data_IF_897086344485
#
_entry.id   IF_897086344485
#
_cell.length_a   1.000
_cell.length_b   1.000
_cell.length_c   1.000
_cell.angle_alpha   90.00
_cell.angle_beta   90.00
_cell.angle_gamma   90.00
#
_symmetry.space_group_name_H-M   'P 1'
#
loop_
_entity.id
_entity.type
_entity.pdbx_description
1 polymer ?
#
# COMPACT_ATOMS: atom_id res chain seq x y z
N UNK A 1 -38.24 26.00 28.63
CA UNK A 1 -37.38 26.14 27.38
C UNK A 1 -38.12 26.05 26.01
N UNK A 2 -38.72 27.62 25.55
CA UNK A 2 -39.60 27.71 24.53
C UNK A 2 -38.91 27.35 23.22
N UNK A 3 -39.99 26.45 22.29
CA UNK A 3 -39.53 25.67 21.18
C UNK A 3 -38.74 26.22 20.22
N UNK A 4 -38.96 27.76 20.03
CA UNK A 4 -38.25 28.45 19.16
C UNK A 4 -36.22 28.26 19.47
N UNK A 5 -36.28 28.44 20.83
CA UNK A 5 -34.08 28.88 21.31
C UNK A 5 -34.61 27.19 20.54
N UNK A 6 -35.13 25.80 20.65
CA UNK A 6 -34.36 24.53 20.13
C UNK A 6 -34.51 24.64 18.87
N UNK A 7 -35.40 25.06 18.33
CA UNK A 7 -35.14 25.37 16.78
C UNK A 7 -33.95 25.91 16.13
N UNK A 8 -33.22 27.16 16.82
CA UNK A 8 -32.61 28.44 16.71
C UNK A 8 -31.05 27.36 16.62
N UNK A 9 -31.01 26.73 17.82
CA UNK A 9 -30.11 26.13 18.32
C UNK A 9 -29.70 24.93 17.12
N UNK A 10 -30.64 24.45 16.54
CA UNK A 10 -30.72 23.04 15.94
C UNK A 10 -30.03 23.43 14.36
N UNK A 11 -30.66 24.57 13.45
CA UNK A 11 -30.26 25.68 12.77
C UNK A 11 -28.98 25.84 12.57
N UNK A 12 -28.39 26.75 13.87
CA UNK A 12 -26.97 26.98 14.09
C UNK A 12 -26.53 25.72 13.64
N UNK A 13 -26.65 24.36 14.42
CA UNK A 13 -25.62 23.48 14.56
C UNK A 13 -25.49 22.83 12.82
N UNK A 14 -27.00 22.51 12.18
CA UNK A 14 -26.73 21.96 10.89
C UNK A 14 -26.14 23.20 9.98
N UNK A 15 -26.06 24.53 10.04
CA UNK A 15 -25.47 25.28 9.21
C UNK A 15 -23.90 25.24 9.67
N UNK A 16 -23.36 25.40 10.81
CA UNK A 16 -22.36 25.09 11.52
C UNK A 16 -21.46 24.08 10.90
N UNK A 17 -22.17 22.67 10.87
CA UNK A 17 -21.75 21.34 10.17
C UNK A 17 -21.77 21.49 8.77
N UNK A 18 -22.78 21.93 7.74
CA UNK A 18 -22.55 22.12 6.57
C UNK A 18 -21.32 23.02 6.37
N UNK A 19 -21.24 24.28 6.71
CA UNK A 19 -19.96 24.80 6.30
C UNK A 19 -18.59 24.11 6.72
N UNK A 20 -18.46 23.24 8.29
CA UNK A 20 -17.41 22.62 8.56
C UNK A 20 -17.36 21.66 7.59
N UNK A 21 -18.00 20.39 7.01
CA UNK A 21 -17.99 20.23 5.79
C UNK A 21 -17.41 20.76 4.58
N UNK A 22 -18.39 21.41 4.20
CA UNK A 22 -18.20 22.75 3.19
C UNK A 22 -16.05 22.78 2.93
N UNK A 23 -15.93 23.38 4.18
CA UNK A 23 -14.48 23.56 4.26
C UNK A 23 -13.84 22.49 4.38
N UNK A 24 -14.29 21.08 4.75
CA UNK A 24 -13.39 20.26 4.65
C UNK A 24 -13.28 19.66 3.31
N UNK A 25 -14.45 19.71 2.46
CA UNK A 25 -13.84 19.61 1.11
C UNK A 25 -13.23 20.22 0.66
N UNK A 26 -13.48 21.60 0.69
CA UNK A 26 -12.06 22.52 -0.06
C UNK A 26 -10.57 22.22 0.54
N UNK A 27 -10.59 21.98 1.58
CA UNK A 27 -9.11 21.24 1.95
C UNK A 27 -8.82 20.08 1.05
N UNK A 28 -9.97 19.31 1.04
CA UNK A 28 -9.88 17.86 0.18
C UNK A 28 -9.52 18.60 -1.77
N UNK A 29 -9.38 19.49 -2.11
CA UNK A 29 -9.26 19.85 -3.30
C UNK A 29 -7.29 20.64 -3.26
N UNK A 30 -7.25 20.64 -1.98
CA UNK A 30 -4.96 20.83 -2.40
C UNK A 30 -4.74 19.71 -2.19
N UNK A 31 -3.65 19.86 -2.91
CA UNK A 31 -2.79 18.76 -3.14
C UNK A 31 -1.96 17.87 -2.02
N UNK A 32 -1.37 18.84 -1.47
CA UNK A 32 -1.05 18.03 -0.12
C UNK A 32 -2.03 17.62 0.61
N UNK A 33 -3.18 18.02 1.08
CA UNK A 33 -4.20 17.17 1.94
C UNK A 33 -4.80 15.88 1.15
N UNK A 34 -4.54 16.02 0.13
CA UNK A 34 -5.19 14.77 -0.91
C UNK A 34 -4.12 13.58 -0.22
N UNK A 35 -3.18 13.97 -1.01
CA UNK A 35 -2.10 12.82 -0.74
C UNK A 35 -2.35 11.99 0.85
N UNK A 36 -2.08 13.04 1.95
CA UNK A 36 -2.09 12.71 3.13
C UNK A 36 -3.66 11.56 3.26
N UNK A 37 -4.53 11.84 2.57
CA UNK A 37 -5.92 11.00 2.86
C UNK A 37 -5.86 10.03 2.18
N UNK A 38 -5.26 9.92 0.96
CA UNK A 38 -5.43 8.89 0.19
C UNK A 38 -4.57 7.72 0.48
N UNK A 39 -2.92 7.88 1.20
CA UNK A 39 -1.82 7.41 1.29
C UNK A 39 -2.04 6.97 2.67
N UNK A 40 -2.49 7.86 3.68
CA UNK A 40 -2.85 8.08 4.74
C UNK A 40 -1.39 7.47 5.37
N UNK A 41 -0.24 8.38 4.89
CA UNK A 41 1.50 7.63 4.80
C UNK A 41 2.48 8.29 6.14
N UNK A 42 1.44 9.01 6.68
CA UNK A 42 2.34 9.66 8.18
C UNK A 42 2.21 8.50 9.04
N UNK A 43 0.83 7.94 9.08
CA UNK A 43 -0.04 7.13 10.28
C UNK A 43 0.67 5.28 10.23
N UNK A 44 1.89 5.77 10.63
CA UNK A 44 2.48 4.04 11.02
C UNK A 44 2.28 2.84 11.46
N UNK A 45 1.36 2.73 12.22
CA UNK A 45 0.38 1.83 13.18
C UNK A 45 1.38 0.65 13.57
N UNK A 46 2.48 1.42 13.80
CA UNK A 46 3.45 -0.11 14.49
C UNK A 46 3.32 -0.26 15.78
N UNK A 47 2.63 0.45 16.68
CA UNK A 47 2.64 0.36 18.31
C UNK A 47 3.51 0.19 19.27
N UNK A 48 4.40 1.09 18.65
CA UNK A 48 5.42 1.20 19.59
C UNK A 48 6.65 -0.08 19.57
N UNK A 49 6.29 -1.05 18.09
CA UNK A 49 7.20 -2.06 18.11
C UNK A 49 8.56 -1.48 16.65
N UNK A 50 9.76 -1.92 17.28
CA UNK A 50 10.63 -1.47 16.28
C UNK A 50 10.77 -2.37 15.17
N UNK A 51 10.36 -1.92 13.86
CA UNK A 51 10.53 -3.39 12.43
C UNK A 51 11.80 -3.67 12.42
N UNK A 52 12.93 -2.90 13.31
CA UNK A 52 14.31 -4.25 13.73
C UNK A 52 14.64 -5.18 13.84
N UNK A 53 13.52 -5.49 15.09
CA UNK A 53 13.35 -6.80 15.87
C UNK A 53 12.20 -7.40 15.39
N UNK A 54 12.80 -8.54 14.78
CA UNK A 54 11.84 -9.62 13.94
C UNK A 54 10.88 -10.15 14.99
N UNK A 55 11.30 -10.37 16.20
CA UNK A 55 10.19 -11.43 16.73
C UNK A 55 9.39 -10.81 17.66
N UNK A 56 9.11 -9.29 17.64
CA UNK A 56 8.05 -8.87 17.86
C UNK A 56 6.90 -8.69 16.54
N UNK A 57 7.44 -9.46 15.58
CA UNK A 57 6.24 -9.23 14.54
C UNK A 57 6.26 -10.80 14.56
N UNK A 58 6.99 -11.90 14.67
CA UNK A 58 6.76 -13.20 14.99
C UNK A 58 7.26 -13.84 14.23
N UNK A 59 8.37 -13.51 13.58
CA UNK A 59 9.63 -14.10 13.62
C UNK A 59 10.63 -14.60 13.58
N UNK A 60 11.52 -15.36 13.14
CA UNK A 60 13.33 -15.56 13.57
C UNK A 60 12.78 -17.06 14.32
N UNK A 61 11.60 -16.96 15.44
CA UNK A 61 11.10 -18.25 16.14
C UNK A 61 11.06 -19.79 15.42
N UNK A 62 11.82 -20.57 16.08
CA UNK A 62 11.44 -21.98 14.81
C UNK A 62 11.53 -21.95 13.50
N UNK A 63 12.51 -20.62 12.84
CA UNK A 63 12.96 -20.86 11.19
C UNK A 63 14.53 -21.75 11.34
N UNK A 64 14.14 -22.18 10.01
CA UNK A 64 15.09 -22.72 9.30
C UNK A 64 16.28 -21.53 9.25
N UNK A 65 18.42 -21.44 9.85
CA UNK A 65 18.70 -20.65 10.01
C UNK A 65 18.62 -19.54 11.04
N UNK A 66 17.97 -19.76 12.42
CA UNK A 66 17.60 -19.33 13.48
C UNK A 66 18.37 -18.88 13.99
N UNK A 67 19.75 -19.28 14.27
CA UNK A 67 20.97 -19.03 14.59
C UNK A 67 21.64 -18.07 13.91
N UNK A 68 22.00 -18.45 12.72
CA UNK A 68 23.04 -17.12 12.30
C UNK A 68 21.92 -16.38 11.84
N UNK A 69 20.59 -15.97 11.52
CA UNK A 69 19.88 -14.85 11.03
C UNK A 69 19.79 -14.00 12.16
N UNK A 70 20.26 -14.58 13.84
CA UNK A 70 20.54 -14.01 15.07
C UNK A 70 21.70 -13.03 14.88
N UNK A 71 22.74 -13.97 14.39
CA UNK A 71 23.48 -13.04 14.75
C UNK A 71 24.05 -12.24 13.95
N UNK A 72 22.83 -11.99 12.72
CA UNK A 72 23.41 -10.53 11.94
C UNK A 72 23.08 -9.62 12.90
N UNK A 73 23.62 -8.05 11.92
CA UNK A 73 22.81 -6.77 12.91
C UNK A 73 21.81 -6.77 12.02
N UNK A 74 21.03 -5.64 13.40
CA UNK A 74 19.57 -5.58 12.97
C UNK A 74 19.82 -4.29 12.93
N UNK A 75 18.77 -3.96 11.48
CA UNK A 75 18.48 -2.95 11.04
C UNK A 75 19.02 -2.26 9.76
N UNK A 76 19.40 -1.29 9.05
CA UNK A 76 19.04 -1.28 7.35
C UNK A 76 20.78 -1.96 7.22
N UNK A 77 20.40 -2.85 6.76
CA UNK A 77 21.67 -3.46 6.05
C UNK A 77 22.75 -2.47 5.06
N UNK A 78 24.02 -2.27 5.01
CA UNK A 78 25.08 -1.29 4.54
C UNK A 78 24.81 -1.79 2.88
N UNK A 79 24.59 -3.53 2.94
CA UNK A 79 24.48 -3.95 1.81
C UNK A 79 23.68 -5.34 1.35
N UNK A 80 22.79 -5.14 1.15
CA UNK A 80 21.89 -6.54 2.12
C UNK A 80 22.27 -7.36 1.24
N UNK A 81 22.84 -7.53 -0.24
CA UNK A 81 23.65 -9.04 -0.87
C UNK A 81 24.66 -10.18 -0.25
N UNK A 82 24.96 -9.16 0.90
CA UNK A 82 25.75 -9.83 2.27
C UNK A 82 25.00 -10.43 3.11
N UNK A 83 23.55 -9.96 3.25
CA UNK A 83 22.65 -10.76 4.38
C UNK A 83 22.48 -12.34 4.01
N UNK A 84 22.20 -12.69 5.14
CA UNK A 84 21.78 -14.21 4.91
C UNK A 84 20.54 -14.53 4.11
N UNK A 85 19.36 -13.71 4.47
CA UNK A 85 18.33 -13.18 4.00
C UNK A 85 18.42 -13.21 2.57
N UNK A 86 19.70 -12.21 1.37
CA UNK A 86 19.22 -12.41 0.21
C UNK A 86 20.10 -13.76 -0.32
N UNK A 87 20.93 -14.33 0.28
CA UNK A 87 21.47 -15.51 -0.14
C UNK A 87 21.09 -16.49 -0.31
N UNK A 88 20.11 -16.83 0.84
CA UNK A 88 18.98 -17.60 0.90
C UNK A 88 18.50 -17.94 -0.75
N UNK A 89 17.55 -17.02 -0.88
CA UNK A 89 16.75 -16.27 -1.81
C UNK A 89 17.72 -16.57 -3.42
N UNK A 90 18.94 -16.22 -3.23
CA UNK A 90 19.82 -15.68 -4.97
C UNK A 90 20.30 -17.34 -5.06
N UNK A 91 20.27 -18.01 -4.32
CA UNK A 91 21.57 -19.66 -4.72
C UNK A 91 20.34 -20.15 -4.47
N UNK A 92 19.49 -20.11 -4.10
CA UNK A 92 18.65 -20.89 -4.72
C UNK A 92 17.70 -21.24 -6.18
N UNK A 93 18.06 -21.83 -6.97
CA UNK A 93 17.62 -21.61 -8.30
C UNK A 93 16.17 -22.03 -8.44
N UNK A 94 15.31 -23.01 -7.47
CA UNK A 94 13.70 -23.06 -7.24
C UNK A 94 12.99 -22.00 -6.30
N UNK A 95 13.58 -21.04 -6.28
CA UNK A 95 12.85 -19.83 -5.44
C UNK A 95 12.45 -19.52 -5.85
N UNK A 96 11.06 -19.31 -5.40
CA UNK A 96 9.67 -18.38 -5.19
C UNK A 96 9.93 -17.06 -4.69
N UNK A 97 10.26 -15.89 -5.62
CA UNK A 97 9.62 -14.77 -4.80
C UNK A 97 8.15 -14.18 -4.95
N UNK A 98 7.84 -13.74 -3.61
CA UNK A 98 6.56 -12.71 -3.44
C UNK A 98 6.82 -11.72 -3.10
N UNK A 99 6.47 -10.12 -4.51
CA UNK A 99 7.23 -9.18 -4.06
C UNK A 99 5.76 -8.36 -3.67
N UNK A 100 5.96 -8.20 -2.37
CA UNK A 100 4.59 -7.54 -1.39
C UNK A 100 4.39 -6.14 -1.80
N UNK A 101 3.44 -5.62 -2.04
CA UNK A 101 3.00 -4.29 -2.42
C UNK A 101 1.81 -3.62 -1.70
N UNK A 102 2.09 -3.40 -0.44
CA UNK A 102 1.22 -3.45 0.94
C UNK A 102 0.25 -2.16 0.56
N UNK A 103 -0.53 -2.08 1.34
CA UNK A 103 -2.16 -0.84 1.30
C UNK A 103 -1.90 0.70 1.95
N UNK A 104 -3.01 1.14 1.95
CA UNK A 104 -2.36 2.57 2.35
C UNK A 104 -2.14 2.44 4.05
N UNK A 105 -1.84 3.69 4.57
CA UNK A 105 -1.31 3.78 5.88
C UNK A 105 -0.25 2.86 6.13
N UNK A 106 0.16 2.74 7.32
CA UNK A 106 1.00 1.87 8.46
C UNK A 106 2.55 1.76 7.54
N UNK A 107 3.52 0.91 7.80
CA UNK A 107 4.46 0.92 7.65
C UNK A 107 4.70 -0.64 7.01
N UNK A 108 6.16 -1.34 7.22
CA UNK A 108 6.05 -3.10 6.64
C UNK A 108 5.67 -3.76 8.22
N UNK A 109 5.49 -3.29 9.17
CA UNK A 109 5.48 -4.19 10.22
C UNK A 109 3.98 -3.92 11.18
N UNK A 110 3.11 -3.09 9.69
CA UNK A 110 1.98 -2.62 10.70
C UNK A 110 0.42 -3.91 10.26
N UNK A 111 0.17 -4.03 11.62
CA UNK A 111 -1.62 -4.37 11.37
C UNK A 111 -1.42 -6.27 11.23
N UNK A 112 -1.93 -6.70 10.24
CA UNK A 112 -1.79 -8.15 9.94
C UNK A 112 -0.70 -8.08 8.38
N UNK A 113 0.19 -7.56 8.03
CA UNK A 113 1.42 -7.44 7.26
C UNK A 113 2.09 -8.69 7.51
N UNK A 114 3.02 -8.59 8.82
CA UNK A 114 3.55 -9.55 9.54
C UNK A 114 2.90 -10.72 9.51
N UNK A 115 1.93 -11.29 9.79
CA UNK A 115 1.15 -12.31 10.05
C UNK A 115 1.07 -12.80 8.15
N UNK A 116 0.60 -11.73 7.60
CA UNK A 116 0.61 -12.04 6.07
C UNK A 116 2.17 -12.44 5.37
N UNK A 117 3.31 -11.85 5.76
CA UNK A 117 4.62 -12.19 5.15
C UNK A 117 4.75 -13.85 5.68
N UNK A 118 4.33 -13.94 7.05
CA UNK A 118 4.80 -15.63 7.41
C UNK A 118 3.65 -16.64 6.80
N UNK A 119 2.89 -16.17 6.36
CA UNK A 119 1.82 -17.32 5.82
C UNK A 119 1.96 -17.55 4.10
N UNK A 120 2.40 -16.57 3.76
CA UNK A 120 2.78 -16.82 2.23
C UNK A 120 4.46 -17.95 2.34
N UNK A 121 5.57 -17.04 3.40
CA UNK A 121 6.76 -17.92 3.63
C UNK A 121 6.19 -19.71 3.93
N UNK A 122 5.02 -19.69 4.55
CA UNK A 122 4.46 -21.34 5.35
C UNK A 122 4.25 -21.95 3.96
N UNK A 123 4.00 -21.60 2.95
CA UNK A 123 3.57 -22.86 1.67
C UNK A 123 4.69 -23.29 1.76
N UNK A 124 6.00 -22.67 1.07
CA UNK A 124 6.78 -23.85 0.85
C UNK A 124 8.10 -23.06 1.90
N UNK A 125 8.44 -23.18 2.79
CA UNK A 125 9.83 -22.26 3.89
C UNK A 125 11.12 -22.18 2.79
N UNK A 126 11.35 -23.51 2.33
CA UNK A 126 12.58 -23.46 2.14
C UNK A 126 12.76 -22.91 0.18
N UNK A 127 11.22 -22.40 -0.35
CA UNK A 127 11.30 -22.01 -1.48
C UNK A 127 10.82 -20.70 -1.82
N UNK A 128 9.64 -20.36 -0.71
CA UNK A 128 8.94 -19.38 -0.92
C UNK A 128 9.61 -18.05 -0.16
N UNK A 129 9.86 -17.24 -0.83
CA UNK A 129 10.68 -15.57 -0.34
C UNK A 129 9.32 -14.46 -0.55
N UNK A 130 9.60 -13.50 0.41
CA UNK A 130 8.62 -12.64 1.03
C UNK A 130 9.64 -11.26 0.77
N UNK A 131 9.73 -10.56 -0.09
CA UNK A 131 9.94 -9.04 -0.25
C UNK A 131 8.98 -8.20 -0.12
N UNK A 132 9.38 -7.44 1.35
CA UNK A 132 8.16 -6.23 1.18
C UNK A 132 8.95 -4.90 0.98
N UNK A 133 8.47 -3.84 0.65
CA UNK A 133 8.61 -2.64 0.82
C UNK A 133 7.94 -1.74 1.37
N UNK A 134 8.77 -0.76 2.28
CA UNK A 134 7.81 0.73 2.05
C UNK A 134 7.91 2.12 1.41
N UNK A 135 6.83 1.95 0.79
CA UNK A 135 7.02 2.92 -0.33
C UNK A 135 7.87 3.79 0.07
N UNK A 136 8.15 5.63 -0.81
CA UNK A 136 8.59 6.74 -0.64
C UNK A 136 7.17 7.23 0.45
N UNK A 137 7.82 7.89 1.83
CA UNK A 137 7.03 8.53 2.25
C UNK A 137 6.45 7.86 3.06
N UNK A 138 6.41 6.31 3.14
CA UNK A 138 5.77 5.66 4.47
C UNK A 138 7.03 4.94 5.38
N UNK A 139 6.54 4.48 6.28
CA UNK A 139 7.50 3.72 7.25
C UNK A 139 8.98 4.81 7.33
N UNK A 140 10.16 4.30 7.27
CA UNK A 140 11.09 4.94 6.99
C UNK A 140 11.63 5.11 5.75
N UNK A 141 10.93 4.82 4.46
CA UNK A 141 11.36 5.51 3.82
C UNK A 141 10.99 6.81 3.33
N UNK A 142 12.07 7.36 3.11
CA UNK A 142 12.26 9.27 2.55
C UNK A 142 11.04 9.33 1.29
N UNK A 143 11.15 10.78 1.35
CA UNK A 143 9.85 11.56 0.12
C UNK A 143 8.93 11.57 0.20
N UNK A 144 7.95 11.24 -0.68
CA UNK A 144 6.34 11.69 -0.54
C UNK A 144 5.26 10.98 -1.87
N UNK A 145 4.94 10.38 -1.13
CA UNK A 145 4.09 9.08 -2.16
C UNK A 145 3.47 9.96 -3.42
N UNK A 146 3.59 9.49 -4.22
CA UNK A 146 2.01 9.86 -5.30
C UNK A 146 2.44 8.31 -6.30
N UNK A 147 1.10 8.76 -7.28
CA UNK A 147 0.78 7.23 -8.16
C UNK A 147 2.15 7.19 -9.03
N UNK A 148 2.90 8.02 -9.95
CA UNK A 148 4.14 7.89 -10.14
C UNK A 148 5.49 7.54 -9.18
N UNK A 149 4.74 7.45 -8.25
CA UNK A 149 5.90 7.58 -7.24
C UNK A 149 6.20 6.19 -6.65
N UNK A 150 4.82 5.58 -6.59
CA UNK A 150 5.03 4.34 -6.24
C UNK A 150 5.36 3.05 -7.10
N UNK A 151 4.37 4.22 -8.56
CA UNK A 151 4.83 2.67 -9.59
C UNK A 151 6.49 2.37 -9.75
N UNK A 152 6.88 3.83 -9.43
CA UNK A 152 8.60 4.02 -9.77
C UNK A 152 9.51 3.02 -8.70
N UNK A 153 9.16 3.10 -7.19
CA UNK A 153 9.49 2.20 -6.12
C UNK A 153 9.14 0.38 -6.62
N UNK A 154 7.73 0.38 -6.97
CA UNK A 154 7.78 -0.98 -7.65
C UNK A 154 8.32 -1.49 -8.69
N UNK A 155 8.83 -0.75 -9.69
CA UNK A 155 9.27 -1.28 -10.78
C UNK A 155 10.65 -1.61 -10.26
N UNK A 156 11.39 -0.34 -9.42
CA UNK A 156 12.89 -0.98 -8.79
C UNK A 156 12.66 -1.90 -8.19
N UNK A 157 11.89 -1.97 -7.31
CA UNK A 157 11.88 -3.63 -6.16
C UNK A 157 11.72 -5.01 -7.31
N UNK A 158 11.12 -4.70 -8.23
CA UNK A 158 11.06 -5.56 -9.37
C UNK A 158 12.24 -5.57 -10.72
N UNK A 159 12.74 -4.88 -10.54
CA UNK A 159 14.11 -4.68 -11.31
C UNK A 159 15.18 -5.30 -10.36
N UNK A 160 15.04 -4.73 -9.02
CA UNK A 160 16.48 -5.48 -8.02
C UNK A 160 16.02 -7.22 -8.04
N UNK A 161 14.95 -7.24 -8.23
CA UNK A 161 14.85 -9.23 -7.98
C UNK A 161 15.12 -9.59 -8.87
N UNK A 162 14.92 -9.37 -10.52
CA UNK A 162 15.29 -9.81 -11.64
C UNK A 162 16.86 -9.69 -11.63
N UNK A 163 17.32 -8.51 -11.92
CA UNK A 163 18.67 -8.00 -11.59
C UNK A 163 19.79 -8.26 -10.95
N UNK A 164 19.71 -8.03 -9.77
CA UNK A 164 20.21 -8.45 -8.50
C UNK A 164 20.23 -9.59 -7.63
N UNK A 165 18.75 -10.10 -7.39
CA UNK A 165 18.67 -11.14 -7.09
C UNK A 165 18.53 -12.45 -8.03
N UNK A 166 18.33 -11.99 -9.20
CA UNK A 166 18.38 -13.21 -10.28
C UNK A 166 17.28 -14.07 -10.34
N UNK A 167 16.56 -13.13 -9.81
CA UNK A 167 15.06 -14.70 -9.82
C UNK A 167 13.95 -14.11 -11.28
N UNK A 168 14.28 -15.28 -11.82
CA UNK A 168 13.43 -15.34 -13.40
C UNK A 168 11.90 -14.65 -12.87
N UNK A 169 11.47 -13.97 -13.79
CA UNK A 169 9.83 -13.29 -14.23
C UNK A 169 9.15 -14.57 -13.70
N UNK A 170 9.12 -15.57 -14.39
CA UNK A 170 8.09 -16.64 -14.29
C UNK A 170 8.14 -16.90 -12.94
N UNK A 171 8.94 -17.21 -11.78
CA UNK A 171 9.60 -17.35 -10.17
C UNK A 171 8.41 -16.09 -9.53
N UNK A 172 8.40 -15.04 -10.02
CA UNK A 172 7.76 -13.65 -8.97
C UNK A 172 6.43 -13.58 -9.19
N UNK A 173 5.70 -13.88 -8.09
CA UNK A 173 4.11 -13.37 -7.98
C UNK A 173 4.28 -11.59 -7.09
N UNK A 174 3.20 -10.97 -7.91
CA UNK A 174 2.50 -10.02 -7.38
C UNK A 174 1.78 -10.17 -5.86
N UNK A 175 2.33 -10.19 -4.79
CA UNK A 175 1.22 -10.16 -3.90
C UNK A 175 0.97 -8.64 -3.76
N UNK A 176 -0.70 -8.04 -3.74
CA UNK A 176 -0.84 -6.80 -3.10
C UNK A 176 -2.62 -6.68 -2.58
N UNK A 177 -2.64 -5.39 -1.86
CA UNK A 177 -3.40 -5.08 -0.99
C UNK A 177 -3.81 -3.81 -0.80
N UNK A 178 -5.38 -3.61 -1.18
CA UNK A 178 -5.78 -2.20 -1.30
C UNK A 178 -4.92 -1.52 -2.32
N UNK A 179 -4.95 -0.46 -2.29
CA UNK A 179 -3.48 0.93 -2.94
C UNK A 179 -2.84 -0.21 -3.74
N UNK A 180 -2.00 -1.08 -2.92
CA UNK A 180 -0.77 -2.28 -3.61
C UNK A 180 -1.51 -2.95 -4.79
N UNK A 181 -2.92 -2.93 -4.81
CA UNK A 181 -3.52 -3.68 -5.88
C UNK A 181 -3.43 -2.87 -7.36
N UNK A 182 -3.50 -1.49 -7.27
CA UNK A 182 -3.54 -0.62 -8.29
C UNK A 182 -1.63 -0.35 -8.76
N UNK A 183 -1.28 -0.31 -7.82
CA UNK A 183 0.24 -0.25 -7.68
C UNK A 183 0.77 -1.71 -8.72
N UNK A 184 0.45 -2.88 -8.43
CA UNK A 184 0.72 -4.16 -8.99
C UNK A 184 0.08 -4.20 -10.52
N UNK A 185 -0.89 -3.60 -10.60
CA UNK A 185 -1.64 -3.96 -11.97
C UNK A 185 -0.52 -2.74 -12.90
N UNK A 186 -0.30 -1.40 -12.80
CA UNK A 186 0.34 -0.61 -13.00
C UNK A 186 1.89 -1.08 -13.29
N UNK A 187 2.07 -1.80 -12.24
CA UNK A 187 3.82 -2.77 -12.69
C UNK A 187 3.63 -3.17 -13.53
N UNK A 188 2.62 -4.26 -13.68
CA UNK A 188 2.45 -5.59 -14.86
C UNK A 188 2.08 -5.15 -15.79
N UNK A 189 1.26 -4.15 -16.26
CA UNK A 189 1.01 -3.65 -17.15
C UNK A 189 2.58 -2.63 -18.11
N UNK A 190 3.16 -2.21 -17.38
CA UNK A 190 4.32 -1.28 -17.72
C UNK A 190 5.20 -2.32 -17.91
N UNK A 191 5.28 -3.38 -17.13
CA UNK A 191 6.53 -4.43 -17.33
C UNK A 191 6.17 -5.28 -18.92
N UNK A 192 4.84 -5.76 -19.43
CA UNK A 192 4.37 -6.40 -20.52
C UNK A 192 4.15 -5.02 -21.51
N UNK A 193 4.32 -3.96 -21.63
CA UNK A 193 4.30 -3.06 -22.55
C UNK A 193 5.68 -2.40 -23.01
N UNK A 194 6.73 -3.24 -22.46
CA UNK A 194 8.00 -2.80 -22.87
C UNK A 194 8.28 -3.09 -24.28
N UNK A 195 9.48 -3.05 -24.82
CA UNK A 195 10.17 -3.53 -25.92
C UNK A 195 10.56 -5.26 -26.37
N UNK A 196 11.17 -5.64 -24.39
CA UNK A 196 11.06 -6.91 -24.19
C UNK A 196 10.57 -7.03 -23.12
N UNK A 197 9.01 -7.94 -23.04
CA UNK A 197 7.66 -7.41 -22.21
C UNK A 197 8.58 -8.60 -21.29
N UNK A 198 8.45 -8.45 -20.19
CA UNK A 198 7.92 -8.67 -18.97
C UNK A 198 7.04 -9.68 -18.16
N UNK A 199 6.63 -10.99 -18.08
CA UNK A 199 5.71 -11.20 -17.09
C UNK A 199 6.05 -11.77 -16.18
N UNK A 200 5.25 -12.09 -14.99
CA UNK A 200 5.32 -12.11 -13.82
C UNK A 200 4.47 -13.85 -13.73
N UNK A 201 4.63 -14.73 -12.71
CA UNK A 201 4.24 -15.81 -12.76
C UNK A 201 2.95 -15.50 -12.34
N UNK A 202 2.20 -14.74 -11.68
CA UNK A 202 1.14 -14.04 -11.08
C UNK A 202 0.82 -13.23 -10.36
N UNK A 203 -0.49 -12.49 -10.37
CA UNK A 203 -1.03 -11.70 -9.62
C UNK A 203 -2.02 -12.12 -8.53
N UNK A 204 -1.88 -11.49 -7.00
CA UNK A 204 -2.71 -11.72 -6.33
C UNK A 204 -3.38 -10.43 -5.61
N UNK A 205 -4.56 -10.38 -5.95
CA UNK A 205 -4.85 -8.94 -5.49
C UNK A 205 -6.51 -9.12 -4.66
N UNK A 206 -5.48 -8.40 -3.17
CA UNK A 206 -6.55 -8.44 -2.35
C UNK A 206 -7.02 -7.29 -2.14
N UNK A 207 -8.67 -7.42 -1.84
CA UNK A 207 -9.57 -5.78 -1.47
C UNK A 207 -8.88 -5.07 -3.13
N UNK A 208 -8.99 -5.20 -4.17
CA UNK A 208 -9.00 -4.26 -5.54
C UNK A 208 -9.83 -3.15 -5.32
N UNK A 209 -9.45 -2.02 -5.85
CA UNK A 209 -11.09 -1.18 -6.93
C UNK A 209 -10.36 -0.97 -8.15
N UNK A 210 -11.51 -0.44 -8.65
CA UNK A 210 -11.32 -0.06 -10.07
C UNK A 210 -10.71 1.54 -10.69
N UNK A 211 -11.43 2.14 -9.50
CA UNK A 211 -10.39 3.78 -9.56
C UNK A 211 -10.49 4.27 -8.24
N UNK A 212 -9.93 5.35 -8.30
CA UNK A 212 -9.87 6.52 -6.78
C UNK A 212 -11.09 7.15 -6.76
N UNK A 213 -11.50 7.54 -8.12
CA UNK A 213 -12.36 8.24 -8.14
C UNK A 213 -13.91 7.49 -8.09
N UNK A 214 -14.32 6.06 -7.82
CA UNK A 214 -15.19 4.90 -7.64
C UNK A 214 -15.20 5.16 -6.15
N UNK A 215 -13.40 5.18 -5.58
CA UNK A 215 -13.60 4.47 -4.14
C UNK A 215 -14.28 5.98 -3.28
N UNK A 216 -13.82 7.80 -4.62
CA UNK A 216 -14.66 8.72 -3.46
C UNK A 216 -15.80 8.16 -3.01
N UNK A 217 -16.54 7.97 -3.76
CA UNK A 217 -18.16 7.53 -3.78
C UNK A 217 -18.56 6.40 -3.26
N UNK A 218 -17.58 5.53 -2.77
CA UNK A 218 -18.13 4.48 -1.77
C UNK A 218 -17.14 4.62 -0.18
N UNK A 219 -16.41 5.16 -0.66
CA UNK A 219 -15.08 4.88 0.73
C UNK A 219 -16.02 5.57 2.03
N UNK A 220 -15.62 4.61 3.35
CA UNK A 220 -16.13 4.69 4.81
C UNK A 220 -14.76 5.01 5.30
N UNK A 221 -14.52 5.91 6.05
CA UNK A 221 -13.93 5.92 6.85
C UNK A 221 -13.70 4.65 7.89
N UNK A 222 -12.89 3.99 8.41
CA UNK A 222 -12.85 3.21 9.49
C UNK A 222 -13.89 1.70 9.04
N UNK A 223 -14.41 1.66 7.39
CA UNK A 223 -15.45 1.04 7.42
C UNK A 223 -16.97 1.49 7.75
N UNK A 224 -17.13 2.26 7.96
CA UNK A 224 -18.01 3.04 9.08
C UNK A 224 -18.76 4.38 8.59
N UNK A 225 -17.74 5.32 8.34
CA UNK A 225 -18.47 6.52 8.11
C UNK A 225 -18.04 7.05 6.56
N UNK A 226 -19.31 7.02 5.75
CA UNK A 226 -19.23 7.12 4.32
C UNK A 226 -19.01 9.29 4.23
N UNK A 227 -17.58 9.08 4.58
CA UNK A 227 -17.57 10.68 4.42
C UNK A 227 -18.14 11.80 3.11
N UNK A 228 -18.38 11.05 1.72
CA UNK A 228 -18.70 11.57 0.63
C UNK A 228 -20.14 11.18 0.10
N UNK A 229 -20.62 10.19 0.70
CA UNK A 229 -22.12 10.12 0.63
C UNK A 229 -23.06 10.80 0.13
N UNK A 230 -22.74 12.44 1.33
CA UNK A 230 -23.91 12.77 0.94
C UNK A 230 -23.80 13.85 -0.68
N UNK A 231 -22.56 13.82 -0.98
CA UNK A 231 -22.14 14.73 -2.63
C UNK A 231 -22.24 13.42 -3.71
N UNK A 232 -22.45 12.24 -3.34
CA UNK A 232 -22.17 10.92 -3.89
C UNK A 232 -24.04 11.07 -4.99
N UNK A 233 -24.64 11.83 -4.29
CA UNK A 233 -25.89 12.03 -4.72
C UNK A 233 -26.52 12.88 -5.64
N UNK A 234 -25.11 13.61 -5.88
CA UNK A 234 -25.19 14.96 -6.94
C UNK A 234 -24.21 14.76 -7.87
N UNK A 235 -24.76 14.15 -9.11
CA UNK A 235 -23.79 13.68 -9.53
C UNK A 235 -22.85 14.67 -10.53
N UNK A 236 -23.23 15.66 -10.87
CA UNK A 236 -22.62 16.72 -11.28
C UNK A 236 -21.29 17.43 -10.54
N UNK A 237 -21.82 17.82 -9.46
CA UNK A 237 -20.54 18.05 -8.49
C UNK A 237 -20.40 16.77 -7.82
N UNK A 238 -20.13 15.72 -7.52
CA UNK A 238 -19.51 14.69 -7.67
C UNK A 238 -18.22 14.43 -9.03
N UNK A 239 -18.33 14.61 -9.92
CA UNK A 239 -17.46 15.05 -11.27
C UNK A 239 -17.27 15.80 -10.48
N UNK A 240 -17.43 17.61 -10.61
CA UNK A 240 -16.92 18.70 -10.83
C UNK A 240 -15.84 18.42 -9.66
N UNK A 241 -15.52 17.58 -8.57
CA UNK A 241 -15.11 17.67 -7.05
C UNK A 241 -14.26 16.10 -7.55
N UNK A 242 -14.47 15.12 -8.21
CA UNK A 242 -13.02 14.25 -9.14
C UNK A 242 -11.78 14.94 -9.92
N UNK A 243 -12.95 16.52 -10.73
CA UNK A 243 -11.66 16.55 -11.52
C UNK A 243 -10.68 16.92 -10.90
N UNK A 244 -10.49 17.22 -9.23
CA UNK A 244 -9.53 17.99 -8.57
C UNK A 244 -8.57 17.00 -8.22
N UNK A 245 -8.90 15.15 -8.23
CA UNK A 245 -8.12 14.19 -7.68
C UNK A 245 -6.83 14.14 -8.34
N UNK A 246 -5.56 14.03 -7.95
CA UNK A 246 -4.51 13.95 -8.82
C UNK A 246 -4.27 12.74 -8.73
N UNK A 247 -3.92 11.45 -7.71
CA UNK A 247 -4.20 10.50 -8.06
C UNK A 247 -4.87 9.68 -8.46
N UNK A 248 -5.06 9.03 -9.87
CA UNK A 248 -6.36 8.30 -9.62
C UNK A 248 -6.45 6.69 -10.07
N UNK A 249 -4.95 6.21 -10.29
CA UNK A 249 -5.14 4.70 -10.32
C UNK A 249 -6.08 3.94 -11.35
N UNK A 250 -5.81 4.38 -12.53
CA UNK A 250 -7.43 4.12 -13.48
C UNK A 250 -7.30 2.47 -13.69
N UNK A 251 -7.17 1.67 -12.82
CA UNK A 251 -6.98 0.00 -12.79
C UNK A 251 -7.70 -0.47 -13.60
N UNK A 252 -9.12 -0.13 -14.22
CA UNK A 252 -9.76 -0.48 -15.37
C UNK A 252 -9.26 -0.58 -16.65
N UNK A 253 -8.69 0.55 -16.89
CA UNK A 253 -8.61 1.22 -18.27
C UNK A 253 -7.16 -0.02 -18.67
N UNK A 254 -6.46 -0.40 -17.82
CA UNK A 254 -5.46 -0.89 -17.83
C UNK A 254 -5.51 -2.76 -18.06
N UNK A 255 -6.56 -3.45 -17.86
CA UNK A 255 -7.07 -4.62 -17.42
C UNK A 255 -7.89 -5.45 -18.73
N UNK A 256 -8.48 -4.07 -19.42
CA UNK A 256 -9.14 -4.81 -20.62
C UNK A 256 -8.24 -4.34 -21.73
#
# INVERSE_FOLDING_TARGET
MSGTGLLQSVAYAIIASTGFYALFLGVLTIPFFQNQVIYLHSVTLTWFRDVTVPEQWGFLHNQEHEEELLAEPVGVAEDIRKTLSFKLLRDDPDSLLVLYLHGAAGALGSGYRPPSYRAMSAGDPKRIHTVAIDYRGFGSSGGSPSEEGLLTDAITLAEWAMKEAGIPPSHIVLFSQSIGTAVSIALAHHMATRPEPVLFSGMVLVAPFADVELLTATYRVAGVIPILDPIARFPRLLAYLNSFILNKWPSKDVVE
#
